data_IF_187963127091
#
_entry.id   IF_187963127091
#
_cell.length_a   1.000
_cell.length_b   1.000
_cell.length_c   1.000
_cell.angle_alpha   90.00
_cell.angle_beta   90.00
_cell.angle_gamma   90.00
#
_symmetry.space_group_name_H-M   'P 1'
#
loop_
_entity.id
_entity.type
_entity.pdbx_description
1 polymer ?
#
# COMPACT_ATOMS: atom_id res chain seq x y z
N UNK A 1 32.93 -37.97 -45.76
CA UNK A 1 33.65 -36.37 -45.40
C UNK A 1 32.29 -35.91 -44.89
N UNK A 2 31.39 -36.14 -45.49
CA UNK A 2 30.27 -34.53 -45.21
C UNK A 2 29.32 -34.59 -44.17
N UNK A 3 29.13 -35.65 -42.95
CA UNK A 3 28.67 -35.89 -41.90
C UNK A 3 29.33 -35.07 -40.80
N UNK A 4 30.72 -34.96 -40.60
CA UNK A 4 31.67 -34.27 -39.68
C UNK A 4 31.42 -32.88 -39.66
N UNK A 5 31.25 -32.30 -41.05
CA UNK A 5 30.94 -30.83 -41.31
C UNK A 5 29.75 -30.32 -40.73
N UNK A 6 28.88 -31.21 -41.13
CA UNK A 6 27.51 -30.94 -40.62
C UNK A 6 26.94 -31.07 -39.35
N UNK A 7 28.25 -32.01 -38.52
CA UNK A 7 28.24 -32.31 -37.14
C UNK A 7 28.61 -30.66 -36.72
N UNK A 8 29.66 -29.92 -37.04
CA UNK A 8 30.52 -28.85 -36.87
C UNK A 8 29.61 -27.68 -36.62
N UNK A 9 28.76 -27.42 -38.49
CA UNK A 9 27.68 -26.31 -37.90
C UNK A 9 26.84 -26.29 -37.01
N UNK A 10 26.49 -27.96 -36.72
CA UNK A 10 25.14 -28.30 -35.63
C UNK A 10 25.50 -27.73 -34.28
N UNK A 11 26.94 -27.63 -34.07
CA UNK A 11 27.43 -27.40 -32.65
C UNK A 11 27.83 -26.05 -32.77
N UNK A 12 28.17 -25.25 -33.43
CA UNK A 12 28.20 -23.82 -33.64
C UNK A 12 26.97 -23.36 -33.51
N UNK A 13 26.24 -23.64 -34.30
CA UNK A 13 24.39 -23.29 -33.75
C UNK A 13 24.12 -23.56 -32.74
N UNK A 14 24.15 -24.87 -31.41
CA UNK A 14 23.25 -25.09 -30.32
C UNK A 14 24.69 -24.09 -29.17
N UNK A 15 25.79 -23.92 -29.57
CA UNK A 15 26.64 -22.88 -28.98
C UNK A 15 26.03 -21.33 -28.62
N UNK A 16 25.42 -20.96 -30.02
CA UNK A 16 24.84 -19.30 -30.35
C UNK A 16 23.71 -19.17 -29.97
N UNK A 17 23.02 -20.62 -29.58
CA UNK A 17 21.54 -20.61 -28.38
C UNK A 17 21.74 -20.26 -27.14
N UNK A 18 22.99 -20.84 -26.65
CA UNK A 18 22.96 -20.68 -24.88
C UNK A 18 23.17 -19.26 -24.66
N UNK A 19 21.94 -18.52 -24.62
CA UNK A 19 21.19 -17.60 -23.69
C UNK A 19 21.57 -17.97 -21.88
N UNK A 20 22.05 -16.98 -21.81
CA UNK A 20 22.05 -17.11 -20.02
C UNK A 20 20.44 -16.63 -19.68
N UNK A 21 19.87 -17.89 -18.53
CA UNK A 21 18.98 -17.50 -18.20
C UNK A 21 19.09 -17.13 -16.71
N UNK A 22 18.74 -15.40 -16.75
CA UNK A 22 18.88 -14.85 -15.46
C UNK A 22 17.91 -15.74 -14.81
N UNK A 23 18.16 -16.33 -13.51
CA UNK A 23 17.65 -16.93 -12.34
C UNK A 23 17.83 -15.58 -11.51
N UNK A 24 16.09 -14.78 -11.21
CA UNK A 24 16.37 -13.96 -10.30
C UNK A 24 15.99 -14.49 -8.85
N UNK A 25 17.11 -14.32 -8.30
CA UNK A 25 17.22 -14.84 -6.56
C UNK A 25 15.73 -14.17 -5.86
N UNK A 26 14.90 -15.39 -5.59
CA UNK A 26 13.42 -15.16 -4.86
C UNK A 26 13.81 -13.73 -4.06
N UNK A 27 14.59 -13.99 -2.97
CA UNK A 27 14.64 -12.80 -2.38
C UNK A 27 15.03 -11.52 -2.73
N UNK A 28 15.50 -11.26 -3.64
CA UNK A 28 15.51 -9.83 -4.74
C UNK A 28 14.35 -9.60 -5.23
N UNK A 29 13.17 -10.65 -5.40
CA UNK A 29 11.62 -10.33 -6.26
C UNK A 29 10.86 -10.02 -4.83
N UNK A 30 11.23 -10.65 -3.50
CA UNK A 30 10.37 -10.46 -2.34
C UNK A 30 11.36 -8.51 -2.09
N UNK A 31 11.79 -8.42 -1.65
CA UNK A 31 12.69 -6.90 -1.28
C UNK A 31 12.27 -5.77 -2.36
N UNK A 32 12.08 -6.05 -3.74
CA UNK A 32 11.11 -5.69 -4.62
C UNK A 32 9.99 -5.10 -4.82
N UNK A 33 9.00 -6.42 -3.87
CA UNK A 33 7.88 -6.35 -3.99
C UNK A 33 7.56 -5.28 -2.52
N UNK A 34 7.93 -5.56 -1.75
CA UNK A 34 8.03 -4.74 -0.53
C UNK A 34 8.72 -3.48 -0.77
N UNK A 35 9.58 -3.09 -1.71
CA UNK A 35 9.78 -1.22 -1.72
C UNK A 35 8.70 -0.59 -2.38
N UNK A 36 8.42 -1.50 -3.57
CA UNK A 36 7.01 -1.24 -4.18
C UNK A 36 5.87 -0.44 -3.33
N UNK A 37 5.51 -1.37 -2.47
CA UNK A 37 4.27 -1.66 -1.96
C UNK A 37 4.67 -0.39 -0.13
N UNK A 38 5.70 -0.09 -0.50
CA UNK A 38 6.10 0.87 0.78
C UNK A 38 5.98 2.30 -0.04
N UNK A 39 5.94 2.58 -1.95
CA UNK A 39 5.49 3.58 -2.14
C UNK A 39 4.15 4.04 -2.19
N UNK A 40 3.17 2.96 -2.11
CA UNK A 40 2.40 3.50 -2.07
C UNK A 40 1.45 3.31 -0.65
N UNK A 41 1.91 3.40 0.43
CA UNK A 41 1.53 3.43 1.67
C UNK A 41 1.44 5.19 2.10
N UNK A 42 2.00 5.57 1.39
CA UNK A 42 1.44 7.43 2.26
C UNK A 42 0.76 7.69 1.01
N UNK A 43 0.72 7.99 0.23
CA UNK A 43 -0.71 8.26 -0.89
C UNK A 43 -2.31 7.73 -0.50
N UNK A 44 -1.60 6.39 -0.03
CA UNK A 44 -2.86 5.50 0.33
C UNK A 44 -3.35 5.99 1.70
N UNK A 45 -2.54 6.52 2.85
CA UNK A 45 -2.88 6.54 4.04
C UNK A 45 -3.66 8.25 3.91
N UNK A 46 -2.71 9.28 3.18
CA UNK A 46 -3.18 10.92 2.65
C UNK A 46 -4.64 10.97 1.99
N UNK A 47 -4.92 9.73 1.19
CA UNK A 47 -6.35 9.62 0.62
C UNK A 47 -7.50 9.06 2.01
N UNK A 48 -7.10 7.91 2.51
CA UNK A 48 -7.96 7.89 3.89
C UNK A 48 -8.21 9.01 4.42
N UNK A 49 -6.80 9.58 5.30
CA UNK A 49 -6.85 10.90 6.14
C UNK A 49 -8.39 12.17 5.25
N UNK A 50 -8.21 12.52 3.74
CA UNK A 50 -9.14 13.45 3.58
C UNK A 50 -10.27 12.85 3.33
N UNK A 51 -10.48 11.55 3.06
CA UNK A 51 -12.11 11.18 3.39
C UNK A 51 -12.33 11.13 4.75
N UNK A 52 -11.61 10.44 5.90
CA UNK A 52 -12.23 10.38 6.97
C UNK A 52 -12.26 12.48 7.69
N UNK A 53 -11.38 13.20 7.44
CA UNK A 53 -11.94 14.94 7.17
C UNK A 53 -13.07 14.83 7.13
N UNK A 54 -13.51 14.45 5.39
CA UNK A 54 -14.90 14.90 5.15
C UNK A 54 -16.04 13.80 5.69
N UNK A 55 -15.81 12.84 6.87
CA UNK A 55 -16.97 11.91 7.41
C UNK A 55 -16.63 12.62 8.52
N UNK A 56 -15.76 12.83 9.16
CA UNK A 56 -15.54 13.48 10.48
C UNK A 56 -16.27 15.14 10.39
N UNK A 57 -16.74 15.51 9.65
CA UNK A 57 -16.74 16.94 9.10
C UNK A 57 -18.57 16.54 8.99
N UNK A 58 -18.79 15.49 8.80
CA UNK A 58 -20.16 15.17 8.47
C UNK A 58 -21.16 14.92 9.91
N UNK A 59 -20.14 14.04 10.93
CA UNK A 59 -20.67 13.83 12.05
C UNK A 59 -20.36 14.87 13.25
N UNK A 60 -19.65 15.50 13.08
CA UNK A 60 -19.48 17.06 13.34
C UNK A 60 -20.69 18.10 13.23
N UNK A 61 -21.16 18.01 12.10
CA UNK A 61 -22.55 18.57 12.31
C UNK A 61 -23.48 18.04 12.22
N UNK A 62 -23.58 16.78 13.03
CA UNK A 62 -24.67 15.42 13.16
C UNK A 62 -24.48 16.03 15.26
N UNK A 63 -23.18 16.06 15.50
CA UNK A 63 -23.39 16.18 17.01
C UNK A 63 -23.99 17.60 17.07
N UNK A 64 -23.52 18.76 16.52
CA UNK A 64 -23.88 20.35 16.39
C UNK A 64 -25.41 20.18 16.62
N UNK A 65 -26.36 19.26 15.57
CA UNK A 65 -27.61 19.62 15.03
C UNK A 65 -27.81 18.81 16.40
N UNK A 66 -27.86 18.03 16.90
CA UNK A 66 -28.03 17.25 18.38
C UNK A 66 -28.25 18.01 19.74
N UNK A 67 -26.90 18.71 19.82
CA UNK A 67 -26.65 19.59 20.95
C UNK A 67 -27.82 20.87 20.66
N UNK A 68 -27.81 21.46 19.80
CA UNK A 68 -29.17 22.29 19.44
C UNK A 68 -30.39 21.81 20.32
N UNK A 69 -30.87 20.59 19.92
CA UNK A 69 -32.01 19.90 20.02
C UNK A 69 -31.98 19.70 21.34
N UNK A 70 -31.57 19.54 22.50
CA UNK A 70 -31.34 19.21 23.69
C UNK A 70 -31.41 18.01 24.26
N UNK A 71 -31.29 17.36 23.07
CA UNK A 71 -30.95 15.50 23.45
C UNK A 71 -30.41 14.80 24.24
N UNK A 72 -30.34 14.22 25.04
CA UNK A 72 -29.97 13.87 26.44
C UNK A 72 -28.37 13.04 26.17
N UNK A 73 -28.15 12.32 25.00
CA UNK A 73 -27.36 11.15 24.74
C UNK A 73 -26.15 12.40 24.07
N UNK A 74 -26.21 13.40 24.12
CA UNK A 74 -25.09 14.20 23.52
C UNK A 74 -23.77 14.15 23.90
N UNK A 75 -23.48 13.84 25.63
CA UNK A 75 -21.97 13.85 25.59
C UNK A 75 -21.62 12.72 25.23
N UNK A 76 -22.11 11.45 24.99
CA UNK A 76 -22.02 10.13 24.46
C UNK A 76 -22.29 10.42 22.87
N UNK A 77 -22.15 11.26 22.14
CA UNK A 77 -22.24 11.23 20.71
C UNK A 77 -20.80 12.37 20.74
N UNK A 78 -20.27 13.29 21.16
CA UNK A 78 -19.49 13.88 21.48
C UNK A 78 -18.37 13.41 21.52
N UNK A 79 -18.61 12.72 22.72
CA UNK A 79 -17.45 11.64 22.80
C UNK A 79 -16.59 10.46 21.98
N UNK A 80 -18.10 9.80 21.27
CA UNK A 80 -17.76 9.01 20.33
C UNK A 80 -17.12 9.20 19.33
N UNK A 81 -17.71 10.83 18.36
CA UNK A 81 -17.23 11.24 17.66
C UNK A 81 -15.38 12.38 17.70
N UNK A 82 -15.43 12.41 18.60
CA UNK A 82 -14.33 13.15 19.19
C UNK A 82 -12.95 11.75 19.14
N UNK A 83 -13.65 11.06 20.04
CA UNK A 83 -12.36 9.57 20.02
C UNK A 83 -12.22 9.35 18.85
N UNK A 84 -13.28 9.03 17.79
CA UNK A 84 -12.94 8.58 16.22
C UNK A 84 -12.36 9.49 15.67
N UNK A 85 -12.44 10.87 15.82
CA UNK A 85 -11.42 11.69 15.14
C UNK A 85 -10.28 11.58 15.35
N UNK A 86 -9.70 11.78 17.16
CA UNK A 86 -8.59 11.03 17.30
C UNK A 86 -8.13 10.33 16.93
N UNK A 87 -8.61 8.62 16.98
CA UNK A 87 -8.21 7.66 16.48
C UNK A 87 -7.88 7.63 14.87
N UNK A 88 -8.29 8.30 14.38
CA UNK A 88 -8.07 8.58 12.77
C UNK A 88 -6.76 9.09 12.53
N UNK A 89 -6.54 10.07 13.42
CA UNK A 89 -5.15 10.75 13.15
C UNK A 89 -3.92 10.21 13.48
N UNK A 90 -4.17 9.44 14.84
CA UNK A 90 -3.27 8.75 15.32
C UNK A 90 -3.04 7.92 14.74
N UNK A 91 -3.95 6.58 14.22
CA UNK A 91 -3.52 5.52 12.91
C UNK A 91 -2.89 5.73 11.84
N UNK A 92 -2.81 6.89 11.45
CA UNK A 92 -2.31 7.22 10.38
C UNK A 92 -0.57 7.42 10.60
N UNK A 93 -0.24 8.39 11.54
CA UNK A 93 0.53 8.01 12.30
C UNK A 93 1.75 6.72 12.55
N UNK A 94 0.77 6.13 13.05
CA UNK A 94 0.93 4.37 13.20
C UNK A 94 1.67 4.08 11.98
N UNK A 95 0.80 3.70 11.05
CA UNK A 95 0.59 3.24 9.93
C UNK A 95 1.68 3.86 9.48
N UNK A 96 2.36 5.11 9.44
CA UNK A 96 3.61 5.40 8.49
C UNK A 96 4.73 5.24 9.64
N UNK A 97 4.53 5.08 10.79
CA UNK A 97 6.02 4.47 11.61
C UNK A 97 6.35 3.33 11.45
N UNK A 98 5.31 2.26 11.06
CA UNK A 98 5.11 1.30 10.69
C UNK A 98 5.92 0.77 9.34
N UNK A 99 6.11 1.78 8.24
CA UNK A 99 7.07 1.80 7.26
C UNK A 99 8.04 2.33 7.06
N UNK A 100 8.16 3.26 8.52
CA UNK A 100 9.22 3.99 8.22
C UNK A 100 8.89 5.53 7.75
N UNK A 101 7.68 5.96 7.42
CA UNK A 101 8.04 7.48 6.88
C UNK A 101 7.25 8.11 8.17
#
# INVERSE_FOLDING_TARGET
MFNKTKQLWASAILLALSVPAFAQSGVNGLNTATSTLKTYVAPVTNITLVIGGIVGIVGAIRVYSKWNSGDQDINKELMGWGGSCVFLVVSALVIKAFFGL
#
